data_IF_135656954422
#
_entry.id   IF_135656954422
#
_cell.length_a   1.000
_cell.length_b   1.000
_cell.length_c   1.000
_cell.angle_alpha   90.00
_cell.angle_beta   90.00
_cell.angle_gamma   90.00
#
_symmetry.space_group_name_H-M   'P 1'
#
loop_
_entity.id
_entity.type
_entity.pdbx_description
1 polymer ?
#
# COMPACT_ATOMS: atom_id res chain seq x y z
N UNK A 1 37.69 85.99 -45.57
CA UNK A 1 38.33 84.94 -45.57
C UNK A 1 37.91 84.16 -43.62
N UNK A 2 37.27 83.22 -44.08
CA UNK A 2 36.87 82.93 -42.30
C UNK A 2 37.47 81.09 -43.23
N UNK A 3 38.21 81.18 -41.93
CA UNK A 3 38.75 79.38 -41.46
C UNK A 3 38.60 79.37 -40.29
N UNK A 4 38.48 77.85 -39.71
CA UNK A 4 38.25 77.58 -38.33
C UNK A 4 37.04 77.23 -37.35
N UNK A 5 35.92 77.33 -37.94
CA UNK A 5 35.10 77.12 -37.21
C UNK A 5 34.50 75.42 -36.97
N UNK A 6 35.17 74.87 -37.97
CA UNK A 6 34.86 73.30 -37.94
C UNK A 6 36.25 72.38 -37.02
N UNK A 7 37.23 72.74 -36.72
CA UNK A 7 37.87 71.91 -36.16
C UNK A 7 37.45 71.99 -34.69
N UNK A 8 36.87 72.86 -33.70
CA UNK A 8 36.93 72.96 -32.55
C UNK A 8 35.12 72.46 -32.46
N UNK A 9 34.32 71.99 -33.33
CA UNK A 9 33.33 70.92 -32.97
C UNK A 9 33.81 69.82 -33.11
N UNK A 10 34.34 68.86 -33.79
CA UNK A 10 35.01 67.80 -33.53
C UNK A 10 35.71 67.26 -32.43
N UNK A 11 36.54 68.68 -31.56
CA UNK A 11 37.26 68.10 -30.42
C UNK A 11 35.79 67.87 -28.98
N UNK A 12 35.23 68.52 -29.39
CA UNK A 12 34.13 68.37 -28.01
C UNK A 12 33.38 67.29 -28.26
N UNK A 13 32.59 66.71 -29.55
CA UNK A 13 31.92 65.10 -29.49
C UNK A 13 33.02 64.11 -29.18
N UNK A 14 34.18 64.36 -29.29
CA UNK A 14 34.90 62.96 -29.04
C UNK A 14 35.31 62.69 -26.94
N UNK A 15 34.90 64.45 -26.66
CA UNK A 15 35.42 64.29 -25.00
C UNK A 15 33.92 63.15 -24.25
N UNK A 16 32.72 63.76 -25.40
CA UNK A 16 31.46 63.31 -24.44
C UNK A 16 31.10 62.05 -24.34
N UNK A 17 32.20 61.02 -25.04
CA UNK A 17 31.51 59.87 -25.55
C UNK A 17 32.65 59.14 -24.67
N UNK A 18 33.81 59.65 -23.93
CA UNK A 18 34.77 59.12 -23.15
C UNK A 18 34.05 59.07 -21.55
N UNK A 19 32.57 59.54 -21.47
CA UNK A 19 32.59 59.67 -19.60
C UNK A 19 31.12 59.12 -19.66
N UNK A 20 30.34 58.14 -20.52
CA UNK A 20 29.20 57.29 -20.47
C UNK A 20 30.27 56.02 -20.15
N UNK A 21 31.64 55.46 -20.20
CA UNK A 21 31.59 53.90 -20.58
C UNK A 21 32.13 53.80 -18.88
N UNK A 22 31.95 54.10 -17.70
CA UNK A 22 32.21 54.19 -16.51
C UNK A 22 31.20 53.85 -15.43
N UNK A 23 30.25 53.35 -15.79
CA UNK A 23 29.45 52.74 -14.75
C UNK A 23 28.44 52.14 -15.12
N UNK A 24 29.05 50.67 -15.68
CA UNK A 24 28.36 49.70 -15.58
C UNK A 24 28.68 48.96 -14.34
N UNK A 25 27.93 48.92 -13.13
CA UNK A 25 28.20 48.62 -12.15
C UNK A 25 28.13 47.21 -12.53
N UNK A 26 29.00 45.90 -11.88
CA UNK A 26 28.89 44.17 -12.46
C UNK A 26 27.78 44.34 -11.29
N UNK A 27 26.29 44.13 -10.93
CA UNK A 27 25.98 43.33 -9.80
C UNK A 27 26.64 42.15 -9.51
N UNK A 28 27.24 41.71 -8.68
CA UNK A 28 27.54 40.62 -8.44
C UNK A 28 26.34 39.53 -8.79
N UNK A 29 26.62 38.37 -9.40
CA UNK A 29 25.78 37.29 -9.22
C UNK A 29 25.28 36.96 -8.29
N UNK A 30 24.08 36.74 -8.23
CA UNK A 30 23.33 36.45 -6.96
C UNK A 30 23.75 34.63 -6.44
N UNK A 31 23.91 34.52 -5.42
CA UNK A 31 24.35 33.38 -5.25
C UNK A 31 23.67 32.67 -5.80
N UNK A 32 23.98 31.19 -6.27
CA UNK A 32 23.11 30.26 -6.93
C UNK A 32 22.51 29.58 -5.97
N UNK A 33 21.28 29.47 -5.56
CA UNK A 33 20.72 28.44 -4.57
C UNK A 33 21.08 27.42 -4.95
N UNK A 34 21.63 26.62 -4.21
CA UNK A 34 21.87 24.84 -4.26
C UNK A 34 20.81 24.57 -4.90
N UNK A 35 20.80 23.58 -5.97
CA UNK A 35 19.55 22.72 -6.73
C UNK A 35 19.37 22.18 -5.51
N UNK A 36 17.94 21.66 -5.61
CA UNK A 36 17.46 20.61 -4.18
C UNK A 36 18.15 19.24 -4.67
N UNK A 37 18.70 18.69 -3.80
CA UNK A 37 18.83 17.00 -4.20
C UNK A 37 18.00 16.39 -5.22
N UNK A 38 18.56 15.64 -6.33
CA UNK A 38 17.64 15.28 -7.22
C UNK A 38 17.10 14.13 -6.63
N UNK A 39 15.53 13.69 -6.38
CA UNK A 39 15.02 12.81 -5.87
C UNK A 39 15.28 11.47 -6.43
N UNK A 40 15.40 10.36 -6.11
CA UNK A 40 15.18 8.87 -6.72
C UNK A 40 13.88 8.20 -6.88
N UNK A 41 13.58 8.38 -8.08
CA UNK A 41 12.01 7.72 -8.17
C UNK A 41 11.84 6.28 -7.98
N UNK A 42 11.02 5.87 -6.91
CA UNK A 42 10.64 4.36 -6.65
C UNK A 42 9.54 4.06 -7.10
N UNK A 43 9.59 2.96 -7.77
CA UNK A 43 8.00 2.45 -8.09
C UNK A 43 7.41 1.67 -7.14
N UNK A 44 6.26 1.68 -6.68
CA UNK A 44 5.78 1.11 -5.79
C UNK A 44 4.34 0.54 -6.53
N UNK A 45 3.86 -1.09 -6.29
CA UNK A 45 3.03 -1.61 -6.95
C UNK A 45 1.70 -1.55 -5.61
N UNK A 46 1.04 -0.60 -6.10
CA UNK A 46 0.08 -0.86 -5.03
C UNK A 46 -1.94 -1.16 -5.72
N UNK A 47 -2.73 -1.40 -4.58
CA UNK A 47 -4.09 -1.30 -4.62
C UNK A 47 -4.97 -0.15 -4.43
N UNK A 48 -5.87 0.26 -5.49
CA UNK A 48 -6.45 1.48 -4.37
C UNK A 48 -7.47 1.20 -3.11
N UNK A 49 -6.75 0.84 -1.80
CA UNK A 49 -7.42 0.58 -1.04
C UNK A 49 -7.04 1.72 0.26
N UNK A 50 -8.11 1.33 1.09
CA UNK A 50 -7.60 2.14 2.43
C UNK A 50 -6.24 2.35 3.43
N UNK A 51 -6.02 0.55 3.51
CA UNK A 51 -4.67 0.29 3.81
C UNK A 51 -3.30 0.62 3.31
N UNK A 52 -3.49 0.89 2.12
CA UNK A 52 -2.15 1.85 1.53
C UNK A 52 -2.61 3.08 2.00
N UNK A 53 -3.51 4.13 2.80
CA UNK A 53 -2.88 5.05 3.34
C UNK A 53 -1.95 5.73 3.87
N UNK A 54 -0.88 4.93 4.36
CA UNK A 54 0.34 5.19 5.15
C UNK A 54 1.56 5.49 3.76
N UNK A 55 1.12 5.19 2.61
CA UNK A 55 1.56 5.61 1.49
C UNK A 55 1.50 6.61 0.88
N UNK A 56 0.47 7.23 0.72
CA UNK A 56 0.05 8.25 0.11
C UNK A 56 -0.10 9.67 1.55
N UNK A 57 -0.22 9.13 2.59
CA UNK A 57 -0.06 10.34 3.79
C UNK A 57 1.84 10.70 3.95
N UNK A 58 2.40 9.98 3.76
CA UNK A 58 4.04 10.06 3.31
C UNK A 58 4.22 10.66 2.47
N UNK A 59 3.78 10.62 1.07
CA UNK A 59 3.88 11.03 -0.11
C UNK A 59 3.14 12.62 0.16
N UNK A 60 2.21 12.66 0.51
CA UNK A 60 1.30 14.05 0.61
C UNK A 60 2.22 14.87 2.12
N UNK A 61 2.77 14.65 2.94
CA UNK A 61 3.30 14.74 4.18
C UNK A 61 4.91 15.38 3.88
N UNK A 62 5.40 14.90 2.55
CA UNK A 62 6.65 14.85 2.02
C UNK A 62 7.97 14.31 2.60
N UNK A 63 7.44 12.93 3.58
CA UNK A 63 8.19 12.32 4.43
C UNK A 63 8.95 11.46 3.11
N UNK A 64 8.77 11.20 1.96
CA UNK A 64 9.61 10.35 1.03
C UNK A 64 10.72 11.38 0.56
N UNK A 65 9.74 12.93 0.29
CA UNK A 65 10.53 14.06 0.08
C UNK A 65 11.93 13.91 0.85
N UNK A 66 11.51 13.93 2.24
CA UNK A 66 12.56 14.16 2.81
C UNK A 66 13.57 13.01 3.19
N UNK A 67 13.53 11.96 2.53
CA UNK A 67 14.14 10.86 2.52
C UNK A 67 15.13 10.88 1.14
N UNK A 68 14.55 11.89 0.01
CA UNK A 68 15.46 11.88 -1.24
C UNK A 68 14.73 11.31 -2.02
N UNK A 69 13.66 10.71 -2.41
CA UNK A 69 12.24 9.57 -2.81
C UNK A 69 11.47 10.59 -3.20
N UNK A 70 11.12 10.43 -4.61
CA UNK A 70 9.63 10.28 -5.01
C UNK A 70 9.07 9.23 -5.09
N UNK A 71 7.75 9.01 -4.93
CA UNK A 71 7.12 7.53 -5.05
C UNK A 71 6.39 8.01 -6.91
N UNK A 72 6.23 6.72 -7.34
CA UNK A 72 5.76 6.36 -8.91
C UNK A 72 5.26 5.37 -8.79
N UNK A 73 3.71 5.57 -8.13
CA UNK A 73 2.45 4.70 -7.68
C UNK A 73 1.91 3.46 -8.41
N UNK A 74 2.26 2.73 -9.22
CA UNK A 74 1.70 1.98 -9.93
C UNK A 74 0.69 0.68 -9.23
N UNK A 75 -0.52 1.27 -10.37
CA UNK A 75 -1.96 0.00 -9.99
C UNK A 75 -1.89 -1.12 -10.27
N UNK A 76 -2.00 -1.81 -9.51
CA UNK A 76 -2.58 -3.21 -10.40
C UNK A 76 -4.15 -3.94 -9.41
N UNK A 77 -4.59 -4.48 -10.53
CA UNK A 77 -5.77 -5.27 -10.15
C UNK A 77 -5.79 -6.03 -9.09
N UNK A 78 -4.83 -6.85 -8.11
CA UNK A 78 -4.63 -7.43 -6.68
C UNK A 78 -3.48 -7.40 -7.03
N UNK A 79 -3.00 -8.83 -5.51
CA UNK A 79 -1.60 -8.37 -4.88
C UNK A 79 -1.17 -9.20 -5.70
N UNK A 80 -1.65 -10.78 -6.48
CA UNK A 80 -1.21 -11.09 -6.91
C UNK A 80 -0.03 -11.31 -8.11
N UNK A 81 -0.79 -10.30 -8.80
CA UNK A 81 -0.17 -9.44 -10.11
C UNK A 81 0.70 -8.38 -9.89
N UNK A 82 1.44 -8.62 -8.49
CA UNK A 82 2.53 -6.99 -8.35
C UNK A 82 3.58 -8.25 -8.29
N UNK A 83 3.35 -9.76 -7.72
CA UNK A 83 4.41 -10.30 -7.46
C UNK A 83 5.42 -10.27 -8.88
N UNK A 84 5.11 -10.46 -9.95
CA UNK A 84 6.24 -11.20 -10.87
C UNK A 84 7.05 -9.26 -11.01
N UNK A 85 6.63 -8.06 -11.15
CA UNK A 85 6.98 -7.22 -11.44
C UNK A 85 8.17 -6.81 -10.49
N UNK A 86 7.49 -7.46 -8.84
CA UNK A 86 8.45 -7.47 -7.94
C UNK A 86 9.77 -8.19 -7.81
N UNK A 87 9.50 -9.58 -8.50
CA UNK A 87 10.79 -10.43 -8.37
C UNK A 87 11.62 -10.32 -9.72
N UNK A 88 11.06 -9.39 -10.74
CA UNK A 88 12.10 -8.11 -11.43
C UNK A 88 12.77 -7.05 -11.22
N UNK A 89 12.00 -6.79 -10.21
CA UNK A 89 12.72 -5.46 -9.77
C UNK A 89 11.95 -4.19 -10.60
N UNK A 90 11.30 -4.49 -11.18
CA UNK A 90 10.66 -2.94 -11.79
C UNK A 90 9.06 -2.51 -10.93
N UNK A 91 9.37 -3.03 -9.90
CA UNK A 91 8.78 -2.00 -8.40
C UNK A 91 9.82 -2.78 -7.86
N UNK A 92 10.06 -1.61 -6.71
CA UNK A 92 10.88 -1.88 -5.41
C UNK A 92 10.24 -2.72 -4.55
N UNK A 93 8.34 -2.18 -4.27
CA UNK A 93 7.72 -2.39 -2.92
C UNK A 93 6.74 -2.96 -3.29
N UNK A 94 5.86 -3.93 -2.39
CA UNK A 94 4.51 -3.80 -2.61
C UNK A 94 3.90 -4.12 -1.46
N UNK A 95 2.67 -4.24 -1.30
CA UNK A 95 1.70 -4.70 -0.28
C UNK A 95 0.82 -5.45 -0.59
N UNK A 96 0.79 -6.59 -0.23
CA UNK A 96 -0.28 -7.54 -0.66
C UNK A 96 -0.49 -8.58 0.65
N UNK A 97 -1.61 -9.30 0.22
CA UNK A 97 -1.48 -10.65 1.31
C UNK A 97 -0.12 -11.98 0.62
N UNK A 98 -0.06 -12.35 1.91
CA UNK A 98 1.07 -13.78 1.47
C UNK A 98 0.20 -14.95 0.22
N UNK A 99 0.81 -15.31 -0.44
CA UNK A 99 0.17 -16.19 -1.71
C UNK A 99 1.18 -17.09 -2.05
N UNK A 100 0.88 -17.93 -2.57
CA UNK A 100 1.94 -19.66 -2.82
C UNK A 100 2.73 -19.06 -3.75
N UNK A 101 2.15 -18.28 -5.16
CA UNK A 101 2.73 -17.50 -6.04
C UNK A 101 3.89 -17.02 -5.88
N UNK A 102 3.67 -15.82 -4.56
CA UNK A 102 5.08 -15.15 -3.40
C UNK A 102 5.95 -16.53 -3.09
N UNK A 103 6.01 -17.15 -2.38
CA UNK A 103 6.35 -18.30 -1.31
C UNK A 103 6.95 -19.04 -2.54
N UNK A 104 6.22 -19.40 -3.37
CA UNK A 104 6.74 -20.28 -4.42
C UNK A 104 8.72 -19.44 -4.95
N UNK A 105 7.76 -18.39 -5.71
CA UNK A 105 8.77 -17.66 -6.17
C UNK A 105 10.52 -17.45 -4.89
N UNK A 106 9.85 -17.05 -3.90
CA UNK A 106 11.01 -16.93 -2.47
C UNK A 106 11.94 -18.39 -2.77
N UNK A 107 11.38 -19.63 -2.42
CA UNK A 107 11.82 -20.53 -2.58
C UNK A 107 12.34 -20.93 -3.38
N UNK A 108 11.90 -20.53 -5.25
CA UNK A 108 12.82 -20.92 -5.61
C UNK A 108 14.25 -19.73 -5.94
N UNK A 109 14.33 -18.95 -5.42
CA UNK A 109 15.51 -17.72 -4.63
C UNK A 109 14.90 -16.69 -5.02
N UNK A 110 14.14 -16.08 -5.40
CA UNK A 110 13.54 -14.86 -5.36
C UNK A 110 14.34 -14.20 -4.41
N UNK A 111 14.37 -12.80 -4.81
CA UNK A 111 14.78 -11.72 -3.36
C UNK A 111 14.10 -10.98 -2.87
N UNK A 112 13.11 -11.79 -2.43
CA UNK A 112 11.78 -10.37 -1.91
C UNK A 112 11.31 -10.87 -0.43
N UNK A 113 11.07 -9.94 0.29
CA UNK A 113 11.05 -10.20 1.95
C UNK A 113 9.87 -9.33 1.85
N UNK A 114 9.49 -10.26 3.50
CA UNK A 114 8.22 -9.23 3.97
C UNK A 114 9.34 -8.31 5.07
N UNK A 115 9.00 -6.95 5.04
CA UNK A 115 9.93 -6.07 5.82
C UNK A 115 9.11 -5.28 7.05
N UNK A 116 7.67 -5.50 6.92
CA UNK A 116 6.73 -3.99 7.99
C UNK A 116 5.23 -5.27 7.41
N UNK A 117 4.70 -4.55 8.50
CA UNK A 117 3.02 -4.46 8.34
C UNK A 117 2.64 -3.19 7.80
N UNK A 118 1.54 -3.74 6.87
CA UNK A 118 0.81 -3.02 6.19
C UNK A 118 -1.10 -3.11 6.76
N UNK A 119 -1.29 -3.57 7.73
CA UNK A 119 -2.21 -3.84 8.56
C UNK A 119 -2.79 -5.37 8.25
N UNK A 120 -3.84 -5.71 9.79
CA UNK A 120 -3.96 -6.73 10.41
C UNK A 120 -4.88 -6.88 11.10
N UNK A 121 -6.06 -7.53 10.28
CA UNK A 121 -7.33 -7.96 11.99
C UNK A 121 -7.24 -8.18 12.98
N UNK A 122 -7.00 -6.99 13.91
CA UNK A 122 -6.44 -7.57 15.43
C UNK A 122 -8.27 -7.61 16.08
N UNK A 123 -8.12 -8.68 17.17
CA UNK A 123 -8.97 -8.92 18.33
C UNK A 123 -9.20 -8.08 19.02
N UNK A 124 -10.11 -7.29 19.16
CA UNK A 124 -10.65 -6.54 19.98
C UNK A 124 -10.61 -4.89 19.70
N UNK A 125 -10.35 -4.58 17.82
CA UNK A 125 -10.38 -3.80 17.12
C UNK A 125 -12.26 -3.18 16.81
N UNK A 126 -12.28 -2.23 16.98
CA UNK A 126 -13.58 -1.61 17.07
C UNK A 126 -14.44 -1.61 16.13
N UNK A 127 -14.13 -2.43 15.10
CA UNK A 127 -14.32 -2.56 13.79
C UNK A 127 -13.86 -3.23 12.68
N UNK A 128 -14.94 -3.98 11.98
CA UNK A 128 -14.57 -5.30 11.18
C UNK A 128 -14.18 -4.83 10.02
N UNK A 129 -12.59 -4.64 9.43
CA UNK A 129 -12.00 -4.60 8.49
C UNK A 129 -12.60 -5.42 7.02
N UNK A 130 -12.72 -6.55 7.22
CA UNK A 130 -12.84 -7.91 6.42
C UNK A 130 -13.42 -9.03 7.06
N UNK A 131 -14.09 -9.60 5.89
CA UNK A 131 -14.80 -10.70 7.03
C UNK A 131 -15.31 -11.54 5.62
N UNK A 132 -16.03 -12.93 5.95
CA UNK A 132 -16.92 -13.39 5.07
C UNK A 132 -18.35 -12.88 4.98
N UNK A 133 -18.94 -12.15 4.04
CA UNK A 133 -20.37 -11.64 4.06
C UNK A 133 -21.40 -12.71 3.05
N UNK A 134 -22.94 -13.09 3.17
CA UNK A 134 -23.60 -13.73 3.12
C UNK A 134 -24.75 -12.53 2.31
N UNK A 135 -25.31 -13.17 1.61
CA UNK A 135 -25.76 -12.18 0.86
C UNK A 135 -27.59 -12.06 1.76
N UNK A 136 -27.87 -10.54 2.12
CA UNK A 136 -28.52 -10.27 2.95
C UNK A 136 -30.19 -11.00 2.79
N UNK A 137 -30.53 -11.48 1.98
CA UNK A 137 -31.96 -11.85 1.74
C UNK A 137 -31.76 -13.58 1.90
N UNK A 138 -30.77 -14.19 1.87
CA UNK A 138 -30.53 -15.72 2.32
C UNK A 138 -30.47 -15.88 3.77
N UNK A 139 -29.30 -14.68 4.21
CA UNK A 139 -29.58 -14.19 5.83
C UNK A 139 -31.06 -14.61 6.35
N UNK A 140 -31.68 -13.38 6.38
CA UNK A 140 -33.20 -12.61 6.30
C UNK A 140 -34.22 -13.83 6.19
N UNK A 141 -33.70 -14.69 5.50
CA UNK A 141 -34.58 -15.90 5.53
C UNK A 141 -34.73 -17.41 6.03
N UNK A 142 -33.49 -17.15 6.74
CA UNK A 142 -32.93 -18.18 7.48
C UNK A 142 -31.99 -19.14 6.61
N UNK A 143 -31.66 -19.08 5.31
CA UNK A 143 -31.29 -20.00 3.98
C UNK A 143 -29.10 -20.15 4.87
N UNK A 144 -28.43 -19.08 5.00
CA UNK A 144 -27.42 -19.32 5.80
C UNK A 144 -27.42 -17.84 6.54
N UNK A 145 -27.33 -18.40 7.79
CA UNK A 145 -27.13 -17.75 9.22
C UNK A 145 -25.87 -18.06 10.03
N UNK A 146 -25.09 -19.17 9.40
CA UNK A 146 -24.04 -20.05 10.32
C UNK A 146 -23.12 -20.59 9.04
N UNK A 147 -21.69 -20.56 9.25
CA UNK A 147 -20.64 -20.95 8.57
C UNK A 147 -21.08 -23.04 8.14
N UNK A 148 -21.74 -23.38 8.83
CA UNK A 148 -22.18 -24.98 8.26
C UNK A 148 -23.20 -24.60 7.36
N UNK A 149 -24.16 -23.56 7.42
CA UNK A 149 -25.41 -23.26 6.30
C UNK A 149 -24.50 -22.89 4.91
N UNK A 150 -23.11 -23.07 4.76
CA UNK A 150 -22.65 -22.41 3.29
C UNK A 150 -22.46 -24.03 2.66
N UNK A 151 -22.41 -25.12 2.93
CA UNK A 151 -22.65 -26.10 2.46
C UNK A 151 -23.21 -25.97 0.92
N UNK A 152 -22.66 -26.22 -0.37
CA UNK A 152 -22.84 -26.42 -1.50
C UNK A 152 -23.41 -24.89 -1.64
N UNK A 153 -22.81 -23.39 -1.25
CA UNK A 153 -23.11 -22.34 -1.61
C UNK A 153 -22.35 -21.97 -2.49
N UNK A 154 -22.29 -21.01 -3.14
CA UNK A 154 -21.56 -20.24 -4.14
C UNK A 154 -20.96 -19.11 -3.36
N UNK A 155 -19.15 -18.72 -3.32
CA UNK A 155 -18.60 -17.88 -2.61
C UNK A 155 -17.79 -17.50 -3.60
N UNK A 156 -17.53 -16.18 -3.58
CA UNK A 156 -16.23 -15.24 -4.60
C UNK A 156 -15.34 -15.14 -3.09
N UNK A 157 -13.86 -15.70 -3.82
CA UNK A 157 -12.92 -14.98 -2.93
C UNK A 157 -11.83 -14.47 -4.34
N UNK A 158 -10.87 -13.74 -3.67
CA UNK A 158 -9.83 -13.21 -4.53
C UNK A 158 -8.64 -14.19 -3.99
N UNK A 159 -7.79 -14.35 -5.44
CA UNK A 159 -6.46 -14.97 -5.09
C UNK A 159 -5.78 -14.34 -3.78
N UNK A 160 -5.34 -15.24 -3.27
CA UNK A 160 -4.72 -15.18 -1.96
C UNK A 160 -5.26 -15.32 -0.61
N UNK A 161 -6.53 -15.16 -0.53
CA UNK A 161 -7.43 -15.23 0.26
C UNK A 161 -7.75 -17.07 0.86
N UNK A 162 -7.72 -17.94 -0.11
CA UNK A 162 -7.76 -19.32 0.18
C UNK A 162 -7.98 -19.71 2.28
N UNK A 163 -6.49 -19.10 2.52
CA UNK A 163 -6.19 -20.09 3.40
C UNK A 163 -7.53 -19.25 4.83
N UNK A 164 -7.93 -17.56 4.51
CA UNK A 164 -8.76 -17.30 5.47
C UNK A 164 -9.82 -17.94 5.37
N UNK A 165 -10.52 -18.18 3.79
CA UNK A 165 -12.19 -18.99 3.77
C UNK A 165 -11.74 -20.17 4.32
N UNK A 166 -10.66 -21.04 3.82
CA UNK A 166 -10.56 -22.37 4.95
C UNK A 166 -10.46 -22.46 6.40
N UNK A 167 -10.25 -21.12 6.70
CA UNK A 167 -9.87 -21.05 8.21
C UNK A 167 -11.27 -20.70 8.88
N UNK A 168 -12.16 -19.84 7.84
CA UNK A 168 -13.95 -19.60 8.05
C UNK A 168 -14.50 -21.25 7.97
N UNK A 169 -14.17 -22.24 7.04
CA UNK A 169 -15.13 -22.90 6.46
C UNK A 169 -14.86 -24.28 8.01
N UNK A 170 -13.86 -23.84 8.49
CA UNK A 170 -13.34 -25.06 9.70
C UNK A 170 -14.48 -24.69 11.06
N UNK A 171 -14.70 -23.51 11.07
CA UNK A 171 -15.68 -22.83 11.83
C UNK A 171 -17.27 -23.63 11.94
N UNK A 172 -17.33 -24.04 10.85
CA UNK A 172 -18.74 -24.85 10.19
C UNK A 172 -18.80 -26.13 10.05
N UNK A 173 -17.24 -27.26 10.16
CA UNK A 173 -16.74 -28.41 9.87
C UNK A 173 -16.94 -28.39 8.31
N UNK A 174 -16.97 -27.56 7.83
CA UNK A 174 -16.57 -27.23 6.32
C UNK A 174 -15.32 -27.26 5.58
N UNK A 175 -15.38 -28.21 5.04
CA UNK A 175 -14.22 -28.04 3.90
C UNK A 175 -14.28 -27.16 2.34
N UNK A 176 -13.15 -26.78 1.93
CA UNK A 176 -13.18 -26.10 0.55
C UNK A 176 -13.89 -26.51 -0.84
N UNK A 177 -14.31 -28.30 -0.24
CA UNK A 177 -14.98 -29.17 -1.47
C UNK A 177 -16.13 -29.11 -1.06
N UNK A 178 -16.68 -28.37 0.07
CA UNK A 178 -18.09 -28.33 0.52
C UNK A 178 -18.81 -27.51 0.28
N UNK A 179 -18.51 -26.39 -1.02
CA UNK A 179 -18.35 -25.02 -1.46
C UNK A 179 -18.07 -25.20 -3.02
N UNK A 180 -18.62 -24.21 -3.48
CA UNK A 180 -18.34 -23.81 -4.53
C UNK A 180 -17.50 -22.85 -4.84
N UNK A 181 -16.19 -22.11 -5.02
CA UNK A 181 -15.54 -21.42 -4.97
C UNK A 181 -15.21 -20.28 -6.31
N UNK A 182 -15.82 -19.49 -6.35
CA UNK A 182 -15.23 -18.65 -7.81
C UNK A 182 -14.31 -17.58 -7.70
N UNK A 183 -13.23 -17.86 -8.26
CA UNK A 183 -11.90 -16.85 -7.85
C UNK A 183 -12.50 -15.47 -8.89
N UNK A 184 -12.79 -14.21 -8.38
CA UNK A 184 -12.88 -13.19 -8.72
C UNK A 184 -12.08 -11.77 -8.26
N UNK A 185 -11.76 -10.83 -8.87
CA UNK A 185 -11.08 -9.58 -7.74
C UNK A 185 -12.86 -8.72 -6.90
N UNK A 186 -12.04 -7.92 -6.16
CA UNK A 186 -13.04 -8.34 -4.90
C UNK A 186 -14.43 -7.03 -5.77
N UNK A 187 -13.97 -6.41 -6.68
CA UNK A 187 -14.96 -5.33 -7.47
C UNK A 187 -15.99 -6.24 -8.17
N UNK A 188 -15.25 -7.75 -8.96
CA UNK A 188 -16.27 -8.31 -9.67
C UNK A 188 -17.03 -8.87 -8.34
N UNK A 189 -16.78 -9.33 -7.21
CA UNK A 189 -17.40 -10.37 -6.05
C UNK A 189 -18.27 -9.02 -5.81
N UNK A 190 -18.14 -8.03 -5.57
CA UNK A 190 -19.34 -6.93 -5.02
C UNK A 190 -19.99 -6.79 -6.02
N UNK A 191 -20.16 -7.18 -7.28
CA UNK A 191 -20.89 -6.81 -8.52
C UNK A 191 -21.82 -8.00 -8.65
N UNK A 192 -21.33 -9.30 -8.51
CA UNK A 192 -21.58 -10.61 -8.39
C UNK A 192 -22.42 -10.70 -6.94
N UNK A 193 -22.38 -10.28 -6.21
CA UNK A 193 -23.59 -10.83 -4.94
C UNK A 193 -24.11 -9.77 -5.02
N UNK A 194 -24.31 -8.84 -5.67
CA UNK A 194 -25.68 -7.41 -5.37
C UNK A 194 -26.78 -8.34 -6.33
N UNK A 195 -26.11 -9.07 -7.53
CA UNK A 195 -26.98 -9.36 -8.83
C UNK A 195 -27.55 -11.31 -8.33
N UNK A 196 -27.17 -11.71 -7.19
CA UNK A 196 -27.47 -13.11 -7.27
C UNK A 196 -26.53 -14.12 -7.57
N UNK A 197 -25.54 -13.75 -8.36
CA UNK A 197 -24.31 -14.78 -8.86
C UNK A 197 -23.69 -15.46 -7.42
N UNK A 198 -23.72 -15.22 -6.98
CA UNK A 198 -22.63 -15.52 -5.70
C UNK A 198 -23.65 -15.25 -4.44
N UNK A 199 -23.57 -16.59 -3.65
CA UNK A 199 -24.32 -16.33 -2.04
C UNK A 199 -23.58 -15.79 -1.02
N UNK A 200 -22.03 -15.64 -1.06
CA UNK A 200 -21.04 -15.03 0.17
C UNK A 200 -20.28 -14.75 -0.80
N UNK A 201 -18.95 -13.86 -0.14
CA UNK A 201 -18.14 -13.33 -0.60
C UNK A 201 -17.05 -13.07 0.32
N UNK A 202 -15.76 -13.28 0.28
CA UNK A 202 -14.71 -13.03 1.34
C UNK A 202 -14.30 -11.57 0.77
N UNK A 203 -14.33 -10.11 1.36
CA UNK A 203 -13.92 -8.98 1.11
C UNK A 203 -13.34 -8.23 2.13
N UNK A 204 -13.23 -6.90 1.69
CA UNK A 204 -12.13 -5.99 2.73
C UNK A 204 -12.66 -4.92 2.45
N UNK A 205 -12.62 -3.84 3.15
CA UNK A 205 -12.69 -2.52 3.42
C UNK A 205 -11.68 -1.85 1.78
N UNK A 206 -12.78 -0.76 1.22
CA UNK A 206 -14.18 -0.10 1.09
C UNK A 206 -15.60 -1.09 1.09
N UNK A 207 -15.04 -2.29 0.59
CA UNK A 207 -16.32 -2.79 -0.29
C UNK A 207 -17.62 -3.38 0.89
N UNK A 208 -16.83 -4.07 1.88
CA UNK A 208 -17.43 -4.33 3.33
C UNK A 208 -18.99 -3.32 3.62
N UNK A 209 -18.07 -2.34 3.80
CA UNK A 209 -18.89 -0.95 4.37
C UNK A 209 -20.28 -0.72 2.75
N UNK A 210 -19.38 -0.78 1.68
CA UNK A 210 -20.48 -0.28 0.89
C UNK A 210 -21.26 -1.31 0.25
N UNK A 211 -21.14 -2.53 0.77
CA UNK A 211 -22.31 -3.96 1.17
C UNK A 211 -23.36 -3.79 1.90
N UNK A 212 -23.18 -2.94 3.10
CA UNK A 212 -23.59 -2.70 3.93
C UNK A 212 -24.57 -1.67 3.66
N UNK A 213 -23.96 -0.64 3.62
CA UNK A 213 -25.06 0.41 2.97
C UNK A 213 -25.93 0.49 2.02
N UNK A 214 -25.07 -0.59 0.74
CA UNK A 214 -26.24 -1.32 0.10
C UNK A 214 -27.58 -2.21 0.15
N UNK A 215 -27.43 -2.71 1.71
CA UNK A 215 -28.30 -3.57 1.81
C UNK A 215 -28.16 -4.99 1.49
N UNK A 216 -27.34 -5.11 0.45
CA UNK A 216 -26.63 -6.51 -0.20
C UNK A 216 -26.11 -7.47 0.25
N UNK A 217 -25.56 -7.56 1.44
CA UNK A 217 -24.93 -8.35 2.14
C UNK A 217 -25.35 -8.08 3.90
N UNK A 218 -24.54 -9.17 4.59
CA UNK A 218 -24.47 -8.80 6.25
C UNK A 218 -23.05 -9.67 6.36
N UNK A 219 -22.07 -9.08 7.50
CA UNK A 219 -21.12 -9.72 7.63
C UNK A 219 -21.64 -10.93 8.57
N UNK A 220 -20.99 -12.53 8.28
CA UNK A 220 -21.07 -13.54 8.66
C UNK A 220 -20.24 -14.44 9.81
N UNK A 221 -18.89 -13.24 9.08
CA UNK A 221 -17.89 -13.76 9.78
C UNK A 221 -16.57 -12.64 9.56
N UNK A 222 -16.44 -12.42 10.58
CA UNK A 222 -15.47 -11.05 10.34
C UNK A 222 -14.07 -11.91 10.51
N UNK A 223 -12.90 -11.40 9.83
CA UNK A 223 -11.42 -12.02 9.60
C UNK A 223 -10.75 -12.30 10.68
N UNK A 224 -11.00 -11.15 12.13
CA UNK A 224 -10.71 -11.56 13.27
C UNK A 224 -11.00 -12.75 13.46
N UNK A 225 -12.16 -13.14 13.36
CA UNK A 225 -12.52 -14.34 14.49
C UNK A 225 -11.98 -15.30 13.94
N UNK A 226 -11.71 -15.74 12.66
CA UNK A 226 -11.20 -16.92 12.03
C UNK A 226 -9.76 -16.64 11.94
N UNK A 227 -9.01 -15.85 11.50
CA UNK A 227 -7.95 -15.12 11.59
C UNK A 227 -7.13 -14.38 12.11
N UNK A 228 -7.46 -14.30 13.72
CA UNK A 228 -6.90 -13.30 14.73
C UNK A 228 -5.16 -12.93 13.93
N UNK A 229 -5.06 -11.43 14.13
CA UNK A 229 -3.87 -11.18 13.15
C UNK A 229 -3.18 -11.25 12.40
N UNK A 230 -3.74 -12.01 11.66
CA UNK A 230 -3.37 -12.04 9.93
C UNK A 230 -2.71 -10.63 9.15
N UNK A 231 -1.74 -10.50 8.94
CA UNK A 231 -0.93 -9.51 8.62
C UNK A 231 -1.30 -9.29 7.13
N UNK A 232 -1.37 -7.98 6.74
CA UNK A 232 -1.06 -7.86 4.79
C UNK A 232 0.57 -7.40 4.92
N UNK A 233 1.04 -7.67 4.85
CA UNK A 233 2.88 -7.57 4.56
C UNK A 233 2.86 -6.92 3.80
N UNK A 234 4.24 -5.71 4.04
CA UNK A 234 4.90 -4.89 3.04
C UNK A 234 5.99 -5.50 2.15
N UNK A 235 6.35 -5.87 1.13
CA UNK A 235 7.59 -6.34 0.75
C UNK A 235 8.64 -5.51 -0.03
N UNK A 236 9.63 -5.75 0.01
CA UNK A 236 10.91 -5.52 -0.62
C UNK A 236 11.20 -6.55 -1.90
N UNK A 237 11.59 -6.16 -2.72
CA UNK A 237 12.40 -6.84 -3.97
C UNK A 237 13.70 -6.27 -4.49
N UNK A 238 14.36 -6.76 -4.94
CA UNK A 238 15.64 -6.74 -5.01
C UNK A 238 16.32 -5.72 -5.80
N UNK A 239 15.29 -4.64 -6.26
CA UNK A 239 15.63 -3.60 -5.78
C UNK A 239 16.42 -2.61 -4.70
N UNK A 240 15.48 -2.87 -3.43
CA UNK A 240 16.25 -2.30 -2.07
C UNK A 240 17.32 -3.29 -1.31
N UNK A 241 16.72 -5.06 -1.68
CA UNK A 241 17.26 -6.25 -1.21
C UNK A 241 18.90 -6.33 -1.55
N UNK A 242 19.18 -6.07 -3.16
CA UNK A 242 20.25 -6.01 -3.60
C UNK A 242 21.01 -4.66 -4.11
N UNK A 243 20.51 -4.23 -4.93
CA UNK A 243 20.66 -2.60 -5.32
C UNK A 243 21.27 -1.75 -4.84
N UNK A 244 20.05 -1.51 -3.77
CA UNK A 244 20.15 0.17 -2.95
C UNK A 244 19.67 -0.01 -1.59
N UNK A 245 20.11 -0.69 -0.47
CA UNK A 245 19.87 -1.49 0.95
C UNK A 245 19.30 0.15 1.24
N UNK A 246 20.14 0.99 1.39
CA UNK A 246 20.29 2.29 1.81
C UNK A 246 19.17 3.08 1.46
N UNK A 247 18.65 3.51 0.59
CA UNK A 247 17.30 3.07 -0.04
C UNK A 247 16.04 2.87 0.28
N UNK A 248 16.32 1.41 0.59
CA UNK A 248 15.39 0.86 1.28
C UNK A 248 15.31 1.17 2.53
N UNK A 249 16.28 1.56 3.43
CA UNK A 249 16.27 2.03 4.69
C UNK A 249 15.42 3.09 4.74
N UNK A 250 15.67 3.96 4.11
CA UNK A 250 15.22 5.38 4.04
C UNK A 250 13.49 5.22 3.50
N UNK A 251 13.38 4.46 2.63
CA UNK A 251 11.87 4.27 2.35
C UNK A 251 11.40 3.81 3.79
N UNK A 252 11.82 2.95 4.39
CA UNK A 252 11.12 2.43 5.90
C UNK A 252 11.28 3.41 6.94
N UNK A 253 11.86 5.05 7.02
CA UNK A 253 11.96 5.53 8.00
C UNK A 253 10.34 6.30 7.13
N UNK A 254 10.67 7.20 5.76
CA UNK A 254 9.23 7.57 5.54
C UNK A 254 8.14 6.97 5.96
N UNK A 255 8.13 5.90 5.84
CA UNK A 255 7.10 4.93 5.50
C UNK A 255 6.24 4.75 6.91
N UNK A 256 6.90 4.72 7.87
CA UNK A 256 6.70 4.48 9.44
C UNK A 256 5.90 5.85 9.73
N UNK A 257 6.96 7.34 9.37
CA UNK A 257 6.49 8.65 9.63
C UNK A 257 4.77 8.61 8.84
N UNK A 258 4.46 7.82 7.76
CA UNK A 258 3.02 7.62 7.24
C UNK A 258 1.78 6.76 8.01
N UNK A 259 3.07 5.98 8.51
CA UNK A 259 1.88 4.68 9.34
C UNK A 259 1.62 5.72 10.62
N UNK A 260 2.38 6.90 11.51
CA UNK A 260 1.83 7.32 12.12
C UNK A 260 0.90 8.60 11.91
N UNK A 261 0.99 8.97 11.02
CA UNK A 261 -0.23 9.75 10.31
C UNK A 261 -1.22 9.20 10.03
N UNK A 262 -1.20 7.98 9.71
CA UNK A 262 -3.00 7.28 9.20
C UNK A 262 -3.16 6.83 10.68
N UNK A 263 -2.25 6.47 11.69
CA UNK A 263 -3.19 5.99 12.61
C UNK A 263 -3.67 6.80 14.04
N UNK A 264 -3.30 8.19 13.32
CA UNK A 264 -4.26 9.47 13.59
C UNK A 264 -5.91 9.45 13.45
N UNK A 265 -6.10 8.08 12.84
CA UNK A 265 -7.54 7.85 12.19
C UNK A 265 -7.99 9.07 11.04
N UNK A 266 -9.38 8.94 11.47
CA UNK A 266 -10.32 9.93 9.65
C UNK A 266 -10.20 11.44 10.65
N UNK A 267 -8.70 12.10 10.44
CA UNK A 267 -8.58 13.65 10.71
C UNK A 267 -9.39 13.74 8.88
N UNK A 268 -9.55 15.25 9.14
CA UNK A 268 -9.98 15.81 7.64
C UNK A 268 -8.94 15.72 6.54
N UNK A 269 -7.68 15.64 7.45
CA UNK A 269 -6.79 15.74 6.13
C UNK A 269 -6.36 14.34 5.81
N UNK A 270 -6.49 13.39 6.20
CA UNK A 270 -6.31 11.65 6.14
C UNK A 270 -7.19 11.67 5.40
N UNK A 271 -8.79 11.88 5.71
CA UNK A 271 -9.75 11.36 4.35
C UNK A 271 -9.34 12.44 3.16
N UNK A 272 -9.12 13.72 3.36
CA UNK A 272 -8.63 14.34 2.29
C UNK A 272 -7.75 13.49 1.10
N UNK A 273 -6.79 13.29 1.64
CA UNK A 273 -5.59 12.04 1.24
C UNK A 273 -5.90 10.98 0.54
N UNK A 274 -6.83 10.54 1.20
CA UNK A 274 -7.30 8.96 0.61
C UNK A 274 -7.96 9.18 -0.29
N UNK A 275 -9.12 9.91 0.08
CA UNK A 275 -10.21 10.18 -1.41
C UNK A 275 -9.45 10.38 -2.33
N UNK A 276 -8.61 11.66 -2.87
CA UNK A 276 -7.70 11.80 -3.89
C UNK A 276 -7.22 10.45 -4.30
N UNK A 277 -6.28 10.18 -3.57
CA UNK A 277 -5.71 8.64 -4.10
C UNK A 277 -5.96 7.77 -4.32
N UNK A 278 -7.83 7.19 -3.59
CA UNK A 278 -8.37 5.92 -4.33
C UNK A 278 -9.15 6.02 -4.75
N UNK A 279 -9.73 7.84 -5.23
CA UNK A 279 -11.08 8.28 -5.67
C UNK A 279 -12.35 7.53 -5.07
N UNK A 280 -12.04 7.05 -3.89
CA UNK A 280 -13.47 6.91 -3.18
C UNK A 280 -14.28 8.23 -2.41
N UNK A 281 -15.61 7.92 -2.68
CA UNK A 281 -16.36 8.29 -1.69
C UNK A 281 -15.76 9.19 -0.59
N UNK A 282 -15.79 10.72 0.24
CA UNK A 282 -15.21 10.84 1.37
C UNK A 282 -16.42 10.19 2.20
N UNK A 283 -17.59 10.78 2.30
CA UNK A 283 -18.26 10.01 3.59
C UNK A 283 -18.37 8.33 3.48
N UNK A 284 -17.84 7.75 2.39
CA UNK A 284 -17.61 6.08 2.40
C UNK A 284 -16.39 6.10 3.73
N UNK A 285 -15.50 6.30 2.78
CA UNK A 285 -14.00 6.82 3.87
C UNK A 285 -14.26 6.96 5.52
N UNK A 286 -15.19 7.86 5.48
CA UNK A 286 -15.15 8.20 7.15
C UNK A 286 -16.45 7.37 7.91
N UNK A 287 -17.15 6.19 6.75
CA UNK A 287 -17.78 5.61 7.66
C UNK A 287 -16.81 3.54 7.61
N UNK A 288 -16.27 3.97 6.38
CA UNK A 288 -15.56 2.44 6.15
C UNK A 288 -14.58 2.31 7.79
N UNK A 289 -14.13 1.19 7.92
CA UNK A 289 -13.46 0.63 8.89
C UNK A 289 -12.02 0.51 8.30
N UNK A 290 -11.22 1.26 9.33
CA UNK A 290 -9.80 1.37 8.70
C UNK A 290 -9.09 0.26 9.52
N UNK A 291 -8.44 -0.83 8.98
CA UNK A 291 -7.18 -1.27 9.19
C UNK A 291 -5.97 -0.85 9.97
N UNK A 292 -6.14 -1.55 11.50
CA UNK A 292 -5.32 -1.10 12.40
C UNK A 292 -3.24 -1.04 11.77
N UNK A 293 -3.08 -0.49 12.34
CA UNK A 293 -1.68 -0.76 11.54
C UNK A 293 -0.37 -0.51 12.83
N UNK A 294 0.38 -1.38 13.28
CA UNK A 294 1.18 -1.19 13.83
C UNK A 294 2.28 -0.05 13.69
N UNK A 295 2.31 1.07 14.66
CA UNK A 295 3.16 1.87 15.02
C UNK A 295 4.74 2.15 14.67
N UNK A 296 5.01 1.14 15.00
CA UNK A 296 6.38 0.44 15.05
C UNK A 296 6.62 -0.31 13.91
N UNK A 297 5.48 -1.00 12.46
CA UNK A 297 5.48 -1.66 11.62
C UNK A 297 5.80 -2.65 11.60
N UNK A 298 5.68 -3.28 12.90
CA UNK A 298 6.18 -4.53 13.61
C UNK A 298 4.91 -5.47 12.99
N UNK A 299 5.03 -6.87 12.70
CA UNK A 299 4.13 -7.90 12.39
C UNK A 299 4.35 -8.96 13.32
N UNK A 300 2.77 -9.59 13.73
CA UNK A 300 3.12 -11.43 13.67
C UNK A 300 3.22 -12.26 12.99
N UNK A 301 4.97 -13.18 13.20
CA UNK A 301 5.47 -14.18 12.34
C UNK A 301 4.55 -15.11 12.14
N UNK A 302 3.85 -15.73 13.64
CA UNK A 302 3.43 -16.80 13.26
C UNK A 302 2.16 -17.07 12.76
N UNK A 303 1.51 -16.09 12.62
CA UNK A 303 0.48 -16.30 11.39
C UNK A 303 0.64 -16.73 9.93
N UNK A 304 1.79 -15.46 9.36
CA UNK A 304 2.30 -15.79 8.16
C UNK A 304 3.09 -16.89 7.91
N UNK A 305 4.00 -18.12 8.76
CA UNK A 305 3.90 -19.39 8.83
C UNK A 305 3.25 -20.44 9.13
N UNK A 306 2.18 -20.39 9.56
CA UNK A 306 1.05 -20.82 9.98
C UNK A 306 0.22 -21.28 8.06
N UNK A 307 0.32 -19.83 7.61
CA UNK A 307 -0.27 -20.02 6.41
C UNK A 307 0.64 -20.83 5.46
N UNK A 308 1.81 -20.38 5.45
CA UNK A 308 2.97 -21.07 5.05
C UNK A 308 3.11 -22.41 4.81
N UNK A 309 2.59 -23.03 6.12
CA UNK A 309 2.73 -24.35 6.63
C UNK A 309 1.79 -25.64 6.11
N UNK A 310 0.43 -24.25 5.83
CA UNK A 310 -0.87 -24.72 5.75
C UNK A 310 -0.29 -25.20 4.22
N UNK A 311 -0.58 -23.92 3.34
CA UNK A 311 0.21 -23.95 2.06
C UNK A 311 0.91 -25.13 1.41
N UNK A 312 2.21 -25.43 2.58
CA UNK A 312 3.17 -26.65 1.95
C UNK A 312 2.18 -27.64 1.99
N UNK A 313 1.63 -28.27 3.36
CA UNK A 313 0.63 -29.54 3.57
C UNK A 313 -0.61 -29.67 2.64
N UNK A 314 -0.90 -28.76 2.24
CA UNK A 314 -1.94 -28.63 0.84
C UNK A 314 -1.36 -28.52 -0.32
N UNK A 315 -0.04 -28.78 -0.75
CA UNK A 315 0.35 -28.99 -2.02
C UNK A 315 0.22 -27.79 -2.70
N UNK A 316 0.07 -26.54 -2.43
CA UNK A 316 0.08 -25.10 -3.31
C UNK A 316 1.34 -24.65 -3.22
N UNK A 317 2.42 -24.66 -2.20
CA UNK A 317 3.60 -24.83 -2.70
C UNK A 317 4.79 -25.96 -2.79
N UNK A 318 5.90 -25.87 -3.46
CA UNK A 318 6.51 -27.46 -3.38
C UNK A 318 7.79 -26.88 -2.32
N UNK A 319 8.26 -26.14 -1.90
CA UNK A 319 9.18 -26.00 -0.33
C UNK A 319 8.70 -25.24 0.32
N UNK A 320 9.06 -25.69 1.63
CA UNK A 320 8.47 -24.55 2.69
C UNK A 320 10.06 -23.88 3.42
N UNK A 321 10.31 -22.44 2.76
CA UNK A 321 11.17 -21.79 3.47
C UNK A 321 11.16 -21.13 4.70
N UNK A 322 12.42 -21.12 5.02
CA UNK A 322 12.96 -20.87 6.46
C UNK A 322 12.85 -19.06 6.76
N UNK A 323 12.36 -19.13 7.87
CA UNK A 323 12.32 -17.41 8.11
C UNK A 323 13.37 -16.69 7.41
N UNK A 324 14.47 -16.71 7.29
CA UNK A 324 15.47 -15.86 6.83
C UNK A 324 15.39 -15.77 5.60
N UNK A 325 14.46 -16.40 4.80
CA UNK A 325 14.41 -16.30 3.53
C UNK A 325 12.75 -15.68 3.35
N UNK A 326 12.18 -15.73 4.00
CA UNK A 326 10.74 -15.14 3.95
C UNK A 326 10.95 -13.82 4.76
N UNK A 327 11.31 -13.35 5.99
CA UNK A 327 11.40 -12.41 6.57
C UNK A 327 12.72 -11.19 6.74
N UNK A 328 12.84 -9.81 6.39
CA UNK A 328 13.98 -9.12 6.78
C UNK A 328 13.09 -8.05 7.51
N UNK A 329 13.64 -7.83 9.03
CA UNK A 329 13.13 -6.74 10.04
C UNK A 329 14.38 -5.53 10.40
N UNK A 330 15.45 -6.02 9.44
CA UNK A 330 16.61 -5.28 9.95
C UNK A 330 16.06 -3.43 9.39
N UNK A 331 15.18 -3.43 8.32
CA UNK A 331 15.01 -2.36 7.28
C UNK A 331 14.08 -1.32 8.86
N UNK A 332 12.82 -2.17 9.49
CA UNK A 332 11.96 -1.37 10.57
C UNK A 332 12.74 -1.15 11.79
N UNK A 333 13.82 -2.23 12.07
CA UNK A 333 14.95 -2.06 13.46
C UNK A 333 15.81 -0.57 12.82
N UNK A 334 15.98 -0.16 11.77
CA UNK A 334 16.84 0.74 11.28
C UNK A 334 15.81 2.20 11.37
N UNK A 335 14.81 1.83 11.42
CA UNK A 335 13.80 3.22 10.76
C UNK A 335 13.19 3.35 12.18
N UNK A 336 12.67 2.81 13.27
CA UNK A 336 12.18 2.52 14.62
C UNK A 336 13.67 3.42 15.22
N UNK A 337 14.98 2.93 14.97
CA UNK A 337 16.31 3.51 15.79
C UNK A 337 16.12 5.04 15.52
N UNK A 338 15.85 5.37 14.09
CA UNK A 338 15.92 6.84 13.83
C UNK A 338 14.48 7.47 14.36
N UNK A 339 13.79 6.96 14.01
CA UNK A 339 12.00 7.40 14.93
C UNK A 339 11.99 8.02 15.96
N UNK A 340 12.33 7.19 17.19
CA UNK A 340 12.47 6.51 18.22
C UNK A 340 11.22 5.71 18.53
N UNK A 341 11.01 4.42 19.80
CA UNK A 341 9.68 3.82 19.85
C UNK A 341 9.11 4.81 20.30
N UNK A 342 7.81 4.90 19.38
CA UNK A 342 6.12 5.97 20.32
C UNK A 342 5.68 4.25 20.39
N UNK A 343 5.96 4.72 22.67
CA UNK A 343 5.22 3.46 23.33
C UNK A 343 3.90 4.03 23.31
#
# INVERSE_FOLDING_TARGET
MPANSRFLMTILILFTIIVVAACTSQVPPAPAIPAAPALTTIKVGYLPLVSNGPLYLAEEEGCFARQGIKLELVKFQNGAATIPALVTGDIAVAGATVSPSLINAISKGAHVRIVADKGRNSPGHSCNASGLMVRRDLFEQGIVTKVSDLKGKKITSAEGQEYKLYRVLTMGNLTPDDVDVVSMDMAGGVVAIKNGAVDAIDTTEPFVTQLLDDRAAVMLVPTEASSPDFPTPLYYGPAFLDKDPELGRRFMVAYLEGVRQYNLGKTERNIEVLANYTHLDRDLLQRSCWVPISSDGDLPRQPVRDYIDWMYANKQISLNPDDDQVFDMSYLQYANGILGNTT
#
